data_IF_907874311236
#
_entry.id   IF_907874311236
#
_cell.length_a   1.000
_cell.length_b   1.000
_cell.length_c   1.000
_cell.angle_alpha   90.00
_cell.angle_beta   90.00
_cell.angle_gamma   90.00
#
_symmetry.space_group_name_H-M   'P 1'
#
loop_
_entity.id
_entity.type
_entity.pdbx_description
1 polymer ?
#
# COMPACT_ATOMS: atom_id res chain seq x y z
N UNK A 1 -17.25 -20.48 -1.71
CA UNK A 1 -17.02 -19.44 -2.01
C UNK A 1 -15.50 -19.60 -0.33
N UNK A 2 -14.60 -18.86 -1.53
CA UNK A 2 -13.04 -18.60 -0.74
C UNK A 2 -12.88 -17.05 -0.15
N UNK A 3 -13.94 -16.32 -0.64
CA UNK A 3 -13.79 -14.74 -0.52
C UNK A 3 -14.81 -13.98 0.16
N UNK A 4 -15.03 -13.28 1.60
CA UNK A 4 -15.96 -12.79 1.87
C UNK A 4 -16.14 -10.99 1.77
N UNK A 5 -16.74 -10.51 1.08
CA UNK A 5 -16.66 -9.22 0.78
C UNK A 5 -16.80 -8.51 1.87
N UNK A 6 -15.73 -7.24 2.59
CA UNK A 6 -15.79 -7.08 3.48
C UNK A 6 -15.82 -5.27 3.77
N UNK A 7 -16.42 -4.54 4.73
CA UNK A 7 -16.29 -3.04 4.77
C UNK A 7 -15.42 -2.99 5.76
N UNK A 8 -14.63 -2.21 5.75
CA UNK A 8 -13.20 -1.91 6.40
C UNK A 8 -13.44 -0.03 6.86
N UNK A 9 -13.19 0.23 7.85
CA UNK A 9 -13.27 1.41 8.41
C UNK A 9 -12.11 1.76 8.34
N UNK A 10 -11.46 2.42 7.63
CA UNK A 10 -10.13 3.07 7.33
C UNK A 10 -9.96 4.52 8.01
N UNK A 11 -10.76 5.24 8.32
CA UNK A 11 -10.66 6.42 8.77
C UNK A 11 -9.76 6.92 9.96
N UNK A 12 -8.51 7.50 9.75
CA UNK A 12 -7.56 8.03 10.58
C UNK A 12 -6.37 6.82 11.03
N UNK A 13 -6.91 5.27 10.06
CA UNK A 13 -5.73 4.20 10.00
C UNK A 13 -4.90 4.20 9.29
N UNK A 14 -3.58 4.22 10.09
CA UNK A 14 -2.39 3.75 9.04
C UNK A 14 -2.69 2.42 7.62
N UNK A 15 -2.44 3.25 6.25
CA UNK A 15 -2.50 2.24 5.20
C UNK A 15 -0.95 2.92 4.78
N UNK A 16 -0.37 1.60 4.11
CA UNK A 16 0.69 1.63 3.20
C UNK A 16 1.11 1.04 2.08
N UNK A 17 1.47 1.91 1.11
CA UNK A 17 1.32 1.38 -0.38
C UNK A 17 2.56 1.42 -0.57
N UNK A 18 3.35 0.57 -1.33
CA UNK A 18 4.48 -0.13 -1.99
C UNK A 18 4.82 -0.21 -3.35
N UNK A 19 5.05 0.89 -3.99
CA UNK A 19 5.27 0.91 -5.07
C UNK A 19 5.09 2.57 -5.33
N UNK A 20 5.64 3.42 -6.25
CA UNK A 20 5.43 4.55 -6.62
C UNK A 20 4.60 5.41 -7.75
N UNK A 21 4.44 3.94 -8.77
CA UNK A 21 4.13 4.47 -10.15
C UNK A 21 2.28 4.66 -10.07
N UNK A 22 1.75 4.93 -11.17
CA UNK A 22 0.25 5.19 -11.23
C UNK A 22 -0.66 4.20 -10.57
N UNK A 23 -0.22 3.07 -10.82
CA UNK A 23 -1.24 1.59 -9.91
C UNK A 23 -1.19 2.34 -8.43
N UNK A 24 0.10 2.60 -7.79
CA UNK A 24 0.36 3.06 -6.12
C UNK A 24 -0.53 4.23 -6.82
N UNK A 25 0.00 4.99 -7.32
CA UNK A 25 -1.65 6.80 -6.80
C UNK A 25 -2.79 6.57 -7.06
N UNK A 26 -2.94 5.22 -7.90
CA UNK A 26 -4.53 5.36 -8.14
C UNK A 26 -5.26 4.46 -6.40
N UNK A 27 -4.14 3.57 -6.32
CA UNK A 27 -4.98 2.73 -5.05
C UNK A 27 -4.87 3.96 -3.46
N UNK A 28 -3.54 4.74 -3.07
CA UNK A 28 -3.58 5.46 -2.22
C UNK A 28 -4.43 6.34 -2.40
N UNK A 29 -5.59 7.00 -3.65
CA UNK A 29 -6.18 7.48 -4.03
C UNK A 29 -7.56 7.20 -3.16
N UNK A 30 -7.54 5.85 -3.60
CA UNK A 30 -8.92 5.08 -3.14
C UNK A 30 -8.49 4.83 -1.64
N UNK A 31 -7.44 4.45 -0.89
CA UNK A 31 -7.72 4.94 0.85
C UNK A 31 -7.43 6.25 0.91
N UNK A 32 -7.31 7.69 0.62
CA UNK A 32 -7.54 8.72 1.09
C UNK A 32 -8.75 8.82 0.77
N UNK A 33 -9.63 8.69 -0.30
CA UNK A 33 -11.23 8.54 -0.60
C UNK A 33 -12.01 7.86 0.91
N UNK A 34 -11.18 6.95 1.68
CA UNK A 34 -11.80 6.59 2.91
C UNK A 34 -11.15 7.32 4.18
N UNK A 35 -10.92 7.72 4.26
CA UNK A 35 -10.21 8.87 5.08
C UNK A 35 -9.02 8.12 5.82
N UNK A 36 -7.81 7.13 5.26
CA UNK A 36 -6.74 6.71 5.52
C UNK A 36 -5.83 7.68 5.88
N UNK A 37 -4.92 7.53 6.40
CA UNK A 37 -3.11 7.74 6.97
C UNK A 37 -2.32 6.99 5.75
N UNK A 38 -2.24 7.65 4.71
CA UNK A 38 -1.61 6.71 3.76
C UNK A 38 -0.06 7.50 3.49
N UNK A 39 0.78 6.07 3.53
CA UNK A 39 2.55 6.32 3.25
C UNK A 39 2.88 5.94 1.93
N UNK A 40 3.05 5.82 1.00
CA UNK A 40 3.98 5.57 0.01
C UNK A 40 5.76 5.25 0.11
N UNK A 41 5.85 4.06 0.24
CA UNK A 41 7.44 3.53 -0.03
C UNK A 41 8.04 3.31 -1.47
N UNK A 42 8.58 4.09 -1.89
CA UNK A 42 9.11 3.80 -2.99
C UNK A 42 10.57 4.47 -3.47
N UNK A 43 11.80 3.91 -4.24
CA UNK A 43 13.21 4.44 -4.32
C UNK A 43 12.70 5.85 -5.39
N UNK A 44 11.20 5.31 -6.52
CA UNK A 44 10.74 6.42 -7.26
C UNK A 44 9.86 6.53 -7.06
N UNK A 45 8.94 7.88 -7.93
CA UNK A 45 7.55 8.45 -7.77
C UNK A 45 7.36 8.41 -9.34
N UNK A 46 5.83 8.55 -9.78
CA UNK A 46 5.24 8.87 -10.76
C UNK A 46 5.11 10.29 -10.30
N UNK A 47 4.80 11.05 -11.70
CA UNK A 47 3.98 11.93 -11.34
C UNK A 47 2.86 12.26 -10.62
N UNK A 48 1.96 11.41 -11.29
CA UNK A 48 0.57 11.00 -10.45
C UNK A 48 1.06 10.98 -8.59
N UNK A 49 1.59 10.21 -8.73
CA UNK A 49 2.02 9.92 -7.11
C UNK A 49 2.95 11.16 -6.25
N UNK A 50 3.72 12.08 -7.37
CA UNK A 50 4.41 13.32 -6.84
C UNK A 50 3.02 14.34 -7.15
N UNK A 51 2.43 14.01 -7.42
CA UNK A 51 1.20 15.34 -7.59
C UNK A 51 0.42 15.31 -5.62
N UNK A 52 0.40 13.83 -5.58
CA UNK A 52 -0.32 13.53 -4.52
C UNK A 52 -0.14 13.98 -3.36
N UNK A 53 1.44 13.65 -2.53
CA UNK A 53 2.25 13.83 -2.29
C UNK A 53 2.47 15.43 -2.19
N UNK A 54 2.77 16.04 -2.64
CA UNK A 54 2.64 17.86 -3.14
C UNK A 54 1.33 18.67 -2.49
N UNK A 55 0.47 17.68 -2.74
CA UNK A 55 -0.82 18.48 -2.44
C UNK A 55 -1.03 18.08 -0.93
N UNK A 56 0.13 16.48 0.05
CA UNK A 56 -0.43 16.60 1.72
C UNK A 56 -1.40 15.33 1.22
N UNK A 57 -1.31 15.12 0.46
CA UNK A 57 -2.24 13.51 0.64
C UNK A 57 -2.23 12.27 1.26
N UNK A 58 -0.64 12.09 1.49
CA UNK A 58 0.25 11.06 1.25
C UNK A 58 1.28 11.13 1.92
N UNK A 59 2.68 10.59 2.68
CA UNK A 59 3.25 10.10 3.20
C UNK A 59 4.44 9.87 1.93
N UNK A 60 5.54 10.37 1.81
CA UNK A 60 6.65 9.57 1.22
C UNK A 60 7.88 9.19 1.65
N UNK A 61 7.93 7.80 1.42
CA UNK A 61 9.25 7.09 2.36
C UNK A 61 9.84 6.48 1.43
N UNK A 62 11.24 7.97 0.96
CA UNK A 62 12.02 7.80 -0.38
C UNK A 62 13.16 6.65 -0.11
N UNK A 63 13.00 5.44 0.18
CA UNK A 63 13.71 3.93 0.26
C UNK A 63 12.43 2.77 -0.64
N UNK A 64 13.78 2.02 -0.83
CA UNK A 64 13.17 0.48 -0.78
C UNK A 64 12.23 0.08 0.69
N UNK A 65 11.61 -0.92 0.12
CA UNK A 65 10.55 -1.74 1.07
C UNK A 65 11.60 -2.33 1.74
N UNK A 66 11.19 -2.53 3.11
CA UNK A 66 11.56 -3.20 4.30
C UNK A 66 10.31 -3.67 5.35
N UNK A 67 10.92 -4.61 6.10
CA UNK A 67 9.51 -5.05 6.66
C UNK A 67 9.11 -4.25 7.94
N UNK A 68 10.16 -3.23 8.60
CA UNK A 68 9.75 -2.71 9.58
C UNK A 68 8.83 -1.79 9.27
N UNK A 69 8.67 -0.94 8.03
CA UNK A 69 7.99 0.11 7.49
C UNK A 69 6.25 -0.66 7.26
N UNK A 70 5.89 -2.03 7.54
CA UNK A 70 4.99 -2.62 7.92
C UNK A 70 4.15 -2.42 9.25
N UNK A 71 5.00 -1.78 10.08
CA UNK A 71 4.64 -1.53 11.49
C UNK A 71 3.34 -0.44 11.64
N UNK A 72 2.48 -1.18 12.66
CA UNK A 72 1.36 0.00 13.25
C UNK A 72 0.65 0.26 11.81
N UNK A 73 0.59 -0.66 11.04
CA UNK A 73 -0.34 -0.51 9.40
C UNK A 73 -1.51 -1.53 9.40
N UNK A 74 -2.54 -0.60 9.25
CA UNK A 74 -3.80 -1.64 9.52
C UNK A 74 -3.96 -2.44 7.75
N UNK A 75 -3.42 -1.76 6.88
CA UNK A 75 -3.55 -2.77 5.52
C UNK A 75 -2.58 -1.78 4.68
N UNK A 76 -1.87 -3.18 4.20
CA UNK A 76 -1.13 -2.81 2.31
C UNK A 76 -0.73 -2.98 1.75
N UNK A 77 -0.99 -1.94 0.31
CA UNK A 77 -1.29 -2.86 -0.78
C UNK A 77 0.40 -2.35 -1.48
N UNK A 78 0.83 -3.58 -2.22
CA UNK A 78 1.86 -4.40 -2.84
C UNK A 78 1.54 -3.83 -4.51
N UNK A 79 1.98 -2.68 -5.28
CA UNK A 79 1.36 -2.16 -6.34
C UNK A 79 3.17 -1.87 -7.30
N UNK A 80 3.70 -2.86 -7.24
CA UNK A 80 5.86 -2.87 -8.04
C UNK A 80 5.36 -3.66 -8.81
N UNK A 81 6.29 -3.42 -10.12
CA UNK A 81 6.35 -3.96 -10.82
C UNK A 81 7.46 -5.09 -10.81
N UNK A 82 7.61 -5.17 -9.57
CA UNK A 82 8.89 -6.53 -9.20
C UNK A 82 8.03 -7.42 -8.02
N UNK A 83 7.64 -8.15 -8.97
CA UNK A 83 7.22 -9.62 -8.41
C UNK A 83 7.71 -10.01 -7.08
N UNK A 84 9.04 -9.89 -6.69
CA UNK A 84 9.87 -10.25 -5.85
C UNK A 84 9.72 -9.36 -4.83
N UNK A 85 9.34 -8.41 -4.75
CA UNK A 85 9.03 -7.23 -3.61
C UNK A 85 7.50 -7.66 -3.32
N UNK A 86 6.61 -7.37 -4.19
CA UNK A 86 5.43 -8.02 -4.46
C UNK A 86 5.00 -9.09 -3.32
N UNK A 87 5.91 -10.60 -3.72
CA UNK A 87 5.50 -11.35 -2.95
C UNK A 87 6.19 -11.65 -1.69
N UNK A 88 7.30 -10.32 -1.39
CA UNK A 88 8.09 -10.52 0.36
C UNK A 88 7.01 -9.29 0.96
N UNK A 89 6.64 -8.03 0.67
CA UNK A 89 5.39 -7.17 1.05
C UNK A 89 4.49 -8.31 1.65
N UNK A 90 4.08 -9.43 1.00
CA UNK A 90 2.58 -10.16 0.97
C UNK A 90 2.87 -11.28 2.61
N UNK A 91 4.08 -11.78 2.51
CA UNK A 91 4.72 -12.78 3.35
C UNK A 91 4.63 -12.41 4.72
N UNK A 92 6.06 -10.97 4.92
CA UNK A 92 5.45 -9.99 5.79
C UNK A 92 4.46 -9.85 6.90
N UNK A 93 3.36 -9.44 5.55
CA UNK A 93 2.22 -8.31 6.67
C UNK A 93 1.36 -9.61 6.73
N UNK A 94 1.57 -10.89 6.03
CA UNK A 94 0.73 -12.25 6.51
C UNK A 94 1.22 -12.51 8.33
N UNK A 95 2.80 -12.85 7.82
CA UNK A 95 3.61 -13.21 9.51
C UNK A 95 3.03 -11.82 10.90
N UNK A 96 2.97 -10.55 9.97
CA UNK A 96 2.14 -10.09 11.35
C UNK A 96 0.29 -9.32 11.19
N UNK A 97 0.06 -10.22 10.58
CA UNK A 97 -1.60 -10.06 11.12
C UNK A 97 -1.92 -9.10 9.83
N UNK A 98 -1.62 -8.68 9.26
CA UNK A 98 -1.63 -7.10 8.32
C UNK A 98 -2.62 -7.08 7.23
N UNK A 99 -3.24 -6.64 6.73
CA UNK A 99 -4.15 -7.34 5.47
C UNK A 99 -3.52 -6.69 4.36
N UNK A 100 -3.40 -7.17 3.40
CA UNK A 100 -2.60 -7.16 2.37
C UNK A 100 -3.27 -7.59 0.79
N UNK A 101 -3.41 -6.49 0.36
CA UNK A 101 -3.34 -6.45 -0.79
C UNK A 101 -2.57 -6.30 -1.96
N UNK A 102 -1.65 -7.43 -3.10
CA UNK A 102 -1.03 -7.52 -3.93
C UNK A 102 -2.11 -7.46 -5.51
N UNK A 103 -1.81 -6.20 -6.18
CA UNK A 103 -2.15 -6.01 -6.88
C UNK A 103 -2.37 -7.02 -8.29
N UNK A 104 -2.94 -7.26 -8.89
CA UNK A 104 -3.13 -8.37 -10.10
C UNK A 104 -2.65 -9.88 -9.80
N UNK A 105 -2.72 -10.07 -8.35
CA UNK A 105 -2.04 -11.28 -7.90
C UNK A 105 -3.40 -11.64 -6.77
N UNK A 106 -4.75 -12.14 -6.95
CA UNK A 106 -5.72 -13.00 -5.79
C UNK A 106 -4.97 -13.89 -5.44
N UNK A 107 -4.19 -14.63 -5.05
CA UNK A 107 -3.58 -15.78 -4.16
C UNK A 107 -2.16 -14.87 -3.75
N UNK A 108 -1.94 -13.42 -3.82
CA UNK A 108 -1.41 -13.39 -2.56
C UNK A 108 -2.23 -12.18 -2.13
N UNK A 109 -3.27 -11.92 -1.28
CA UNK A 109 -4.53 -11.61 -0.73
C UNK A 109 -4.73 -12.26 0.42
#
# INVERSE_FOLDING_TARGET
>A
MEYLPLFVDLKDRACLVVGGGEIAARKAGLLRKANANVTIVAPEISVSTKSMIDAGEAVWLNSLFIGEQLSDQLLVIAATNDEAVNRDVYDQAKAKNILVNVVDSPELC
#
